data_IF_079458568084
#
_entry.id   IF_079458568084
#
_cell.length_a   1.000
_cell.length_b   1.000
_cell.length_c   1.000
_cell.angle_alpha   90.00
_cell.angle_beta   90.00
_cell.angle_gamma   90.00
#
_symmetry.space_group_name_H-M   'P 1'
#
loop_
_entity.id
_entity.type
_entity.pdbx_description
1 polymer ?
#
# COMPACT_ATOMS: atom_id res chain seq x y z
N UNK A 1 69.90 15.61 27.64
CA UNK A 1 68.80 14.95 26.80
C UNK A 1 68.39 13.88 27.43
N UNK A 2 67.29 13.91 27.63
CA UNK A 2 66.86 12.80 28.79
C UNK A 2 66.08 11.50 27.65
N UNK A 3 65.94 10.82 28.39
CA UNK A 3 65.76 9.47 28.11
C UNK A 3 63.92 9.35 27.91
N UNK A 4 63.10 8.54 27.32
CA UNK A 4 61.79 7.95 27.71
C UNK A 4 61.37 6.84 28.39
N UNK A 5 61.47 7.25 29.66
CA UNK A 5 60.81 6.26 30.30
C UNK A 5 59.53 5.20 30.11
N UNK A 6 59.68 4.00 29.77
CA UNK A 6 58.89 2.77 29.73
C UNK A 6 58.31 2.53 31.27
N UNK A 7 56.78 2.66 31.00
CA UNK A 7 56.03 2.24 32.27
C UNK A 7 54.91 1.39 31.72
N UNK A 8 54.78 0.18 32.06
CA UNK A 8 53.89 -0.75 32.05
C UNK A 8 52.12 -0.36 32.08
N UNK A 9 51.65 0.02 31.20
CA UNK A 9 50.09 0.13 31.22
C UNK A 9 49.00 -1.36 31.33
N UNK A 10 48.75 -1.75 31.99
CA UNK A 10 48.30 -3.23 32.39
C UNK A 10 46.62 -2.71 31.28
N UNK A 11 46.41 -3.72 30.20
CA UNK A 11 45.06 -4.37 29.88
C UNK A 11 44.03 -3.91 30.77
N UNK A 12 42.60 -3.73 30.27
CA UNK A 12 41.70 -4.13 30.49
C UNK A 12 40.91 -4.32 28.89
N UNK A 13 40.71 -5.81 28.51
CA UNK A 13 39.67 -6.00 27.68
C UNK A 13 38.14 -5.49 28.44
N UNK A 14 37.76 -4.75 27.86
CA UNK A 14 36.45 -4.89 28.03
C UNK A 14 35.77 -4.48 27.11
N UNK A 15 35.05 -5.66 26.44
CA UNK A 15 34.18 -6.04 25.28
C UNK A 15 32.71 -5.69 26.02
N UNK A 16 31.62 -5.39 24.74
CA UNK A 16 30.77 -5.05 25.56
C UNK A 16 29.86 -6.24 25.81
N UNK A 17 29.33 -6.62 27.33
CA UNK A 17 28.91 -8.12 27.52
C UNK A 17 27.67 -7.47 27.87
N UNK A 18 26.87 -7.95 26.78
CA UNK A 18 25.32 -8.14 26.85
C UNK A 18 25.07 -9.16 27.65
N UNK A 19 24.75 -8.64 29.12
CA UNK A 19 24.40 -9.05 30.10
C UNK A 19 23.54 -8.64 31.00
N UNK A 20 22.33 -7.56 30.13
CA UNK A 20 21.34 -7.71 30.84
C UNK A 20 20.21 -8.87 31.28
N UNK A 21 20.64 -9.55 32.58
CA UNK A 21 20.09 -10.23 33.36
C UNK A 21 19.53 -9.68 34.07
N UNK A 22 18.63 -8.60 34.36
CA UNK A 22 18.38 -7.97 35.48
C UNK A 22 17.39 -8.84 35.86
N UNK A 23 17.90 -10.05 37.14
CA UNK A 23 16.52 -9.84 38.14
C UNK A 23 15.20 -9.54 37.91
N UNK A 24 14.40 -10.68 37.43
CA UNK A 24 13.13 -11.12 37.15
C UNK A 24 12.63 -11.63 38.16
N UNK A 25 11.91 -10.98 39.57
CA UNK A 25 11.12 -11.26 40.87
C UNK A 25 10.14 -12.51 39.81
N UNK A 26 10.65 -13.90 40.37
CA UNK A 26 9.46 -14.85 39.83
C UNK A 26 7.68 -14.96 40.39
N UNK A 27 7.71 -13.71 41.40
CA UNK A 27 6.53 -13.84 41.98
C UNK A 27 5.30 -13.03 41.51
N UNK A 28 6.07 -12.20 40.22
CA UNK A 28 5.44 -10.98 40.25
C UNK A 28 4.70 -10.90 38.45
N UNK A 29 4.81 -11.68 37.70
CA UNK A 29 4.87 -11.71 36.29
C UNK A 29 3.29 -12.68 36.34
N UNK A 30 1.97 -11.95 36.89
CA UNK A 30 0.79 -12.71 36.45
C UNK A 30 0.82 -12.50 34.70
N UNK A 31 0.98 -13.54 33.77
CA UNK A 31 0.74 -13.44 32.52
C UNK A 31 -0.46 -12.95 31.84
N UNK A 32 -0.13 -11.66 31.98
CA UNK A 32 -0.94 -10.63 31.44
C UNK A 32 -1.08 -11.16 29.74
N UNK A 33 -2.21 -11.69 29.12
CA UNK A 33 -2.40 -12.32 28.06
C UNK A 33 -1.60 -11.27 27.29
N UNK A 34 -0.35 -11.58 26.55
CA UNK A 34 0.56 -10.95 25.68
C UNK A 34 -0.77 -10.73 24.54
N UNK A 35 -1.39 -9.39 24.24
CA UNK A 35 -2.18 -9.34 23.02
C UNK A 35 -0.98 -9.34 21.89
N UNK A 36 -2.07 -10.40 21.42
CA UNK A 36 -1.29 -11.01 19.52
C UNK A 36 -1.22 -9.76 18.83
N UNK A 37 0.31 -9.15 18.86
CA UNK A 37 0.23 -7.71 17.53
C UNK A 37 0.59 -8.58 16.55
N UNK A 38 -0.18 -8.10 15.27
CA UNK A 38 -0.23 -9.35 14.26
C UNK A 38 0.81 -8.03 13.54
N UNK A 39 0.80 -6.66 13.68
CA UNK A 39 2.74 -6.17 12.94
C UNK A 39 3.49 -6.55 13.49
N UNK A 40 4.05 -6.71 14.67
CA UNK A 40 4.88 -7.17 15.70
C UNK A 40 5.53 -8.91 15.04
N UNK A 41 4.76 -9.78 15.06
CA UNK A 41 4.90 -10.85 14.38
C UNK A 41 5.22 -11.08 13.46
N UNK A 42 4.51 -9.96 12.26
CA UNK A 42 4.61 -10.14 10.84
C UNK A 42 6.18 -9.53 10.44
N UNK A 43 6.43 -8.36 11.28
CA UNK A 43 8.27 -8.01 11.42
C UNK A 43 8.91 -9.03 12.06
N UNK A 44 9.05 -9.47 13.15
CA UNK A 44 9.74 -10.70 13.23
C UNK A 44 9.58 -12.20 12.09
N UNK A 45 8.56 -12.31 11.70
CA UNK A 45 8.58 -13.46 10.34
C UNK A 45 9.36 -12.45 9.13
N UNK A 46 9.20 -11.14 9.01
CA UNK A 46 10.38 -10.76 8.06
C UNK A 46 11.53 -10.78 8.24
N UNK A 47 12.08 -10.89 9.21
CA UNK A 47 12.96 -10.39 10.11
C UNK A 47 13.67 -12.09 9.82
N UNK A 48 13.16 -13.13 10.25
CA UNK A 48 13.46 -14.80 10.09
C UNK A 48 13.66 -14.89 8.27
N UNK A 49 12.60 -14.24 7.65
CA UNK A 49 13.05 -14.49 6.20
C UNK A 49 13.91 -14.20 5.43
N UNK A 50 14.66 -12.78 6.02
CA UNK A 50 15.60 -12.18 5.42
C UNK A 50 16.82 -12.46 5.93
N UNK A 51 16.68 -13.18 7.30
CA UNK A 51 18.13 -14.15 7.88
C UNK A 51 18.36 -15.49 7.24
N UNK A 52 17.02 -16.38 6.63
CA UNK A 52 17.25 -17.38 6.04
C UNK A 52 17.90 -16.87 4.76
N UNK A 53 17.34 -16.23 3.98
CA UNK A 53 17.61 -15.85 3.02
C UNK A 53 19.61 -15.72 2.79
N UNK A 54 19.97 -14.47 3.83
CA UNK A 54 21.37 -14.34 4.09
C UNK A 54 22.19 -15.60 4.27
N UNK A 55 21.69 -16.85 5.03
CA UNK A 55 22.26 -17.78 5.79
C UNK A 55 22.29 -18.92 4.67
N UNK A 56 21.18 -18.82 3.52
CA UNK A 56 21.58 -19.96 2.85
C UNK A 56 22.31 -19.57 1.90
N UNK A 57 22.24 -18.19 0.95
CA UNK A 57 23.67 -17.80 0.32
C UNK A 57 24.78 -17.71 0.96
N UNK A 58 24.82 -17.72 2.00
CA UNK A 58 26.50 -18.03 3.11
C UNK A 58 26.93 -19.48 2.74
N UNK A 59 26.02 -20.15 3.11
CA UNK A 59 25.98 -22.25 2.74
C UNK A 59 25.92 -22.68 1.45
N UNK A 60 25.98 -21.79 0.22
CA UNK A 60 26.05 -22.14 -1.17
C UNK A 60 27.38 -21.56 -1.40
N UNK A 61 27.94 -20.36 -0.75
CA UNK A 61 29.28 -19.68 -0.78
C UNK A 61 30.30 -20.95 -0.37
N UNK A 62 29.78 -21.40 1.01
CA UNK A 62 30.93 -22.65 1.64
C UNK A 62 30.99 -23.78 0.77
N UNK A 63 29.73 -24.05 0.64
CA UNK A 63 29.53 -25.38 0.02
C UNK A 63 30.49 -25.36 -1.61
N UNK A 64 30.27 -24.32 -2.27
CA UNK A 64 31.39 -24.12 -3.71
C UNK A 64 32.76 -24.03 -3.18
N UNK A 65 33.00 -23.38 -1.84
CA UNK A 65 34.40 -23.15 -1.14
C UNK A 65 35.46 -24.69 -1.15
N UNK A 66 34.26 -25.73 -0.45
CA UNK A 66 34.59 -26.90 -0.10
C UNK A 66 34.68 -27.89 -1.03
N UNK A 67 34.06 -27.82 -1.82
CA UNK A 67 33.87 -28.41 -3.52
C UNK A 67 34.76 -27.94 -4.43
N UNK A 68 35.80 -26.74 -4.47
CA UNK A 68 36.71 -26.09 -4.64
C UNK A 68 38.28 -26.99 -3.99
N UNK A 69 38.09 -26.69 -2.69
CA UNK A 69 39.52 -27.08 -2.13
C UNK A 69 39.77 -28.85 -1.69
N UNK A 70 38.25 -29.41 -2.03
CA UNK A 70 38.53 -30.55 -2.31
C UNK A 70 38.76 -31.33 -3.69
N UNK A 71 38.41 -30.37 -4.96
CA UNK A 71 39.57 -30.61 -6.07
C UNK A 71 40.73 -30.27 -5.79
N UNK A 72 41.31 -29.42 -5.15
CA UNK A 72 42.82 -29.07 -4.89
C UNK A 72 43.12 -30.04 -4.12
N UNK A 73 42.86 -30.63 -2.72
CA UNK A 73 43.39 -31.15 -2.66
C UNK A 73 43.60 -32.82 -3.24
N UNK A 74 42.39 -33.41 -4.48
CA UNK A 74 42.48 -34.05 -5.05
C UNK A 74 43.87 -33.84 -5.50
N UNK A 75 44.33 -33.34 -6.05
CA UNK A 75 45.22 -32.81 -7.26
C UNK A 75 46.46 -32.88 -6.38
N UNK A 76 46.28 -32.21 -5.37
CA UNK A 76 47.94 -32.25 -4.33
C UNK A 76 48.06 -33.71 -3.10
N UNK A 77 46.79 -34.39 -3.85
CA UNK A 77 47.02 -35.94 -2.50
C UNK A 77 47.44 -37.11 -3.95
N UNK A 78 48.10 -36.46 -5.54
CA UNK A 78 47.96 -37.30 -6.39
C UNK A 78 49.54 -37.65 -6.03
N UNK A 79 50.22 -38.43 -6.49
CA UNK A 79 51.31 -39.51 -6.25
C UNK A 79 52.54 -38.62 -6.31
N UNK A 80 52.53 -38.01 -7.76
CA UNK A 80 53.61 -36.64 -8.18
C UNK A 80 53.78 -35.44 -7.51
N UNK A 81 52.76 -35.32 -6.83
CA UNK A 81 52.67 -33.68 -6.14
C UNK A 81 54.05 -33.60 -4.90
N UNK A 82 55.13 -32.81 -5.56
CA UNK A 82 56.60 -32.97 -4.69
C UNK A 82 56.25 -31.95 -3.26
N UNK A 83 55.25 -31.29 -2.84
CA UNK A 83 54.96 -30.47 -1.71
C UNK A 83 53.77 -31.25 -0.51
N UNK A 84 54.57 -32.13 0.38
CA UNK A 84 53.23 -32.50 1.38
C UNK A 84 52.64 -31.91 2.13
N UNK A 85 52.82 -30.50 2.44
CA UNK A 85 52.71 -29.30 3.38
C UNK A 85 51.52 -28.64 2.78
N UNK A 86 51.19 -28.55 1.22
CA UNK A 86 50.33 -28.04 0.81
C UNK A 86 49.18 -29.09 1.04
N UNK A 87 49.20 -30.31 0.73
CA UNK A 87 48.64 -31.18 0.89
C UNK A 87 48.02 -31.39 2.53
N UNK A 88 48.63 -30.75 3.24
CA UNK A 88 48.41 -31.28 4.74
C UNK A 88 47.26 -30.04 5.09
N UNK A 89 47.77 -29.03 4.79
CA UNK A 89 47.57 -27.73 4.86
C UNK A 89 45.95 -27.93 4.35
N UNK A 90 45.63 -28.11 2.81
CA UNK A 90 44.68 -28.30 2.01
C UNK A 90 42.94 -29.22 2.59
N UNK A 91 43.91 -30.43 3.57
CA UNK A 91 43.26 -31.29 4.06
C UNK A 91 42.65 -30.34 5.06
N UNK A 92 43.27 -29.75 6.34
CA UNK A 92 43.13 -28.90 7.21
C UNK A 92 41.89 -27.27 6.60
N UNK A 93 42.21 -27.05 5.90
CA UNK A 93 41.24 -26.44 5.56
C UNK A 93 40.03 -26.35 4.57
N UNK A 94 39.89 -27.85 4.21
CA UNK A 94 38.51 -28.67 4.05
C UNK A 94 37.92 -29.06 5.28
N UNK A 95 38.63 -29.34 6.20
CA UNK A 95 37.93 -29.90 7.57
C UNK A 95 37.34 -28.77 8.21
N UNK A 96 37.97 -27.27 8.07
CA UNK A 96 37.38 -26.17 8.33
C UNK A 96 35.87 -25.83 7.67
N UNK A 97 36.03 -25.58 6.37
CA UNK A 97 35.25 -25.17 5.53
C UNK A 97 33.90 -26.39 5.73
N UNK A 98 33.69 -27.69 6.04
CA UNK A 98 32.95 -28.57 6.39
C UNK A 98 32.04 -28.39 7.66
N UNK A 99 33.06 -28.22 8.78
CA UNK A 99 33.05 -27.98 9.93
C UNK A 99 31.95 -26.69 10.22
N UNK A 100 31.97 -25.62 9.39
CA UNK A 100 31.68 -24.31 9.10
C UNK A 100 30.30 -24.55 8.87
N UNK A 101 30.12 -25.59 7.10
CA UNK A 101 29.10 -25.75 6.59
C UNK A 101 27.78 -26.65 8.06
N UNK A 102 28.43 -27.36 8.23
CA UNK A 102 27.45 -27.90 9.47
C UNK A 102 26.68 -26.78 10.51
N UNK A 103 27.66 -26.09 10.85
CA UNK A 103 27.16 -24.76 11.45
C UNK A 103 25.97 -23.98 11.13
N UNK A 104 26.71 -23.48 9.63
CA UNK A 104 25.78 -22.72 8.97
C UNK A 104 24.27 -23.69 8.73
N UNK A 105 24.29 -24.77 8.53
CA UNK A 105 23.40 -25.80 8.00
C UNK A 105 22.20 -25.79 9.60
N UNK A 106 23.18 -25.91 10.44
CA UNK A 106 22.23 -25.89 11.89
C UNK A 106 21.44 -24.51 12.55
N UNK A 107 22.17 -23.33 12.07
CA UNK A 107 21.59 -22.27 12.35
C UNK A 107 20.32 -22.07 11.02
N UNK A 108 20.58 -22.20 9.84
CA UNK A 108 19.53 -22.61 9.04
C UNK A 108 18.07 -22.91 10.04
N UNK A 109 18.54 -24.09 9.91
CA UNK A 109 17.36 -25.38 10.67
C UNK A 109 16.72 -24.65 11.52
N UNK A 110 17.36 -23.71 12.62
CA UNK A 110 16.79 -23.35 13.78
C UNK A 110 15.69 -21.89 13.24
N UNK A 111 16.80 -21.28 12.12
CA UNK A 111 15.65 -19.93 11.43
C UNK A 111 14.55 -20.50 10.67
N UNK A 112 14.52 -21.67 10.15
CA UNK A 112 13.08 -22.40 9.54
C UNK A 112 12.17 -22.72 10.25
N UNK A 113 12.49 -23.45 11.90
CA UNK A 113 11.84 -23.99 12.62
C UNK A 113 11.29 -22.64 13.53
N UNK A 114 11.77 -21.43 13.65
CA UNK A 114 11.44 -20.30 14.07
C UNK A 114 10.21 -19.84 13.11
N UNK A 115 10.43 -19.37 11.77
CA UNK A 115 9.74 -19.31 11.00
C UNK A 115 8.29 -19.97 10.61
N UNK A 116 8.34 -21.49 11.28
CA UNK A 116 7.35 -22.60 11.11
C UNK A 116 6.15 -21.88 12.43
N UNK A 117 6.99 -22.08 13.60
CA UNK A 117 6.24 -21.49 14.87
C UNK A 117 5.28 -20.38 14.26
N UNK A 118 6.37 -19.64 14.30
CA UNK A 118 5.62 -18.10 13.54
C UNK A 118 4.39 -18.05 12.62
N UNK A 119 4.75 -18.92 11.27
CA UNK A 119 3.67 -19.40 10.86
C UNK A 119 2.41 -19.70 11.48
N UNK A 120 2.78 -20.64 11.98
CA UNK A 120 1.25 -21.50 12.72
C UNK A 120 0.85 -20.56 14.03
N UNK A 121 1.64 -20.17 14.75
CA UNK A 121 1.03 -19.20 15.17
C UNK A 121 0.12 -17.68 14.59
N UNK A 122 0.43 -17.34 13.64
CA UNK A 122 -0.33 -16.21 12.41
C UNK A 122 -1.30 -17.02 12.32
N UNK A 123 -1.52 -17.94 11.55
CA UNK A 123 -2.45 -18.94 11.04
C UNK A 123 -3.65 -18.97 12.44
N UNK A 124 -2.98 -19.39 13.54
CA UNK A 124 -4.06 -19.61 14.64
C UNK A 124 -4.66 -18.33 14.86
N UNK A 125 -4.00 -17.69 15.11
CA UNK A 125 -4.31 -15.67 15.63
C UNK A 125 -5.61 -15.97 14.65
N UNK A 126 -5.45 -15.96 13.12
CA UNK A 126 -6.66 -15.48 12.03
C UNK A 126 -7.78 -16.74 12.31
N UNK A 127 -7.18 -17.63 12.30
CA UNK A 127 -8.63 -18.71 12.21
C UNK A 127 -9.33 -18.41 13.00
N UNK A 128 -8.59 -18.16 14.89
CA UNK A 128 -9.25 -17.44 15.87
C UNK A 128 -10.35 -16.31 15.34
N UNK A 129 -9.55 -15.15 14.91
CA UNK A 129 -10.41 -13.67 14.77
C UNK A 129 -11.80 -14.12 13.60
N UNK A 130 -11.74 -14.85 12.73
CA UNK A 130 -12.31 -15.22 11.90
C UNK A 130 -13.56 -15.81 12.56
N UNK A 131 -13.96 -17.00 13.30
CA UNK A 131 -14.62 -17.18 14.16
C UNK A 131 -15.43 -16.13 15.02
N UNK A 132 -14.64 -15.54 15.88
CA UNK A 132 -15.06 -14.18 16.53
C UNK A 132 -15.95 -13.11 15.59
N UNK A 133 -15.14 -13.13 14.94
CA UNK A 133 -15.93 -12.30 13.79
C UNK A 133 -17.52 -12.50 13.34
N UNK A 134 -17.66 -14.43 13.15
CA UNK A 134 -18.67 -14.86 12.27
C UNK A 134 -19.78 -15.14 13.74
N UNK A 135 -19.15 -14.73 15.06
CA UNK A 135 -20.36 -14.98 16.26
C UNK A 135 -20.88 -12.93 16.37
N UNK A 136 -20.15 -12.06 16.20
CA UNK A 136 -20.84 -11.16 16.29
C UNK A 136 -21.62 -10.58 14.99
N UNK A 137 -21.18 -11.18 13.82
CA UNK A 137 -22.14 -10.84 12.58
C UNK A 137 -23.45 -11.98 13.06
N UNK A 138 -23.47 -12.67 13.85
CA UNK A 138 -24.77 -13.52 13.62
C UNK A 138 -25.60 -12.35 15.18
N UNK A 139 -24.84 -12.11 16.01
CA UNK A 139 -25.41 -11.12 17.09
C UNK A 139 -25.91 -9.97 16.37
N UNK A 140 -25.44 -9.34 15.35
CA UNK A 140 -25.85 -7.80 14.71
C UNK A 140 -26.43 -8.23 13.59
N UNK A 141 -26.58 -9.84 13.24
CA UNK A 141 -28.12 -9.81 12.09
C UNK A 141 -29.52 -10.09 13.39
N UNK A 142 -29.12 -10.35 14.41
CA UNK A 142 -30.19 -10.33 15.72
C UNK A 142 -30.99 -9.17 15.52
N UNK A 143 -30.05 -7.78 15.63
CA UNK A 143 -30.60 -6.37 16.03
C UNK A 143 -30.84 -5.84 14.76
N UNK A 144 -30.40 -6.35 14.02
CA UNK A 144 -30.96 -5.77 12.55
C UNK A 144 -32.29 -5.40 12.18
N UNK A 145 -33.34 -6.55 12.49
CA UNK A 145 -34.62 -6.74 12.62
C UNK A 145 -35.89 -6.23 13.23
N UNK A 146 -34.81 -5.85 14.31
CA UNK A 146 -35.93 -4.70 15.01
C UNK A 146 -36.48 -3.61 14.80
N UNK A 147 -35.94 -2.60 14.04
CA UNK A 147 -36.57 -1.57 13.34
C UNK A 147 -37.56 -1.67 12.50
N UNK A 148 -37.61 -2.67 11.97
CA UNK A 148 -38.88 -2.91 11.11
C UNK A 148 -40.10 -3.01 11.71
N UNK A 149 -40.32 -3.12 12.84
CA UNK A 149 -41.50 -3.17 13.60
C UNK A 149 -42.10 -1.49 13.87
N UNK A 150 -41.62 -1.02 13.78
CA UNK A 150 -42.00 0.80 14.27
C UNK A 150 -41.74 1.62 12.93
N UNK A 151 -42.10 0.99 11.70
CA UNK A 151 -41.97 2.00 11.06
C UNK A 151 -43.20 2.22 10.29
N UNK A 152 -44.76 1.73 10.45
CA UNK A 152 -45.84 2.04 10.49
C UNK A 152 -46.34 2.99 11.18
N UNK A 153 -45.88 3.32 12.44
CA UNK A 153 -46.56 4.09 13.16
C UNK A 153 -46.03 5.33 12.97
N UNK A 154 -45.11 5.71 12.81
CA UNK A 154 -44.51 7.34 12.67
C UNK A 154 -45.27 8.07 10.97
N UNK A 155 -45.83 7.01 10.05
CA UNK A 155 -46.27 7.33 8.71
C UNK A 155 -47.83 7.69 9.29
N UNK A 156 -48.41 6.96 9.96
CA UNK A 156 -50.06 6.78 10.28
C UNK A 156 -50.21 8.33 10.82
N UNK A 157 -49.19 9.33 11.82
CA UNK A 157 -49.48 10.19 12.32
C UNK A 157 -49.25 11.63 11.61
N UNK A 158 -48.25 11.63 10.33
CA UNK A 158 -48.41 12.96 9.26
C UNK A 158 -49.23 13.08 8.60
N UNK A 159 -50.02 12.61 7.91
CA UNK A 159 -51.02 12.50 7.25
C UNK A 159 -52.34 12.63 7.62
N UNK A 160 -52.63 12.64 9.18
CA UNK A 160 -53.73 13.23 9.47
C UNK A 160 -53.03 14.82 10.30
N UNK A 161 -51.81 15.05 10.46
CA UNK A 161 -51.43 16.12 10.59
C UNK A 161 -51.28 17.36 9.33
N UNK A 162 -51.66 16.61 8.30
CA UNK A 162 -51.13 17.24 7.05
C UNK A 162 -52.77 17.53 6.37
N UNK A 163 -53.79 16.73 6.87
CA UNK A 163 -55.41 16.68 6.58
C UNK A 163 -56.18 17.83 7.58
N UNK A 164 -55.45 18.53 8.61
CA UNK A 164 -56.08 19.34 9.71
C UNK A 164 -55.76 20.69 9.11
N UNK A 165 -54.59 20.81 8.38
CA UNK A 165 -54.10 22.55 7.95
C UNK A 165 -55.18 22.56 7.38
N UNK A 166 -55.15 21.92 5.95
CA UNK A 166 -55.39 22.31 4.71
C UNK A 166 -57.39 22.95 5.14
N UNK A 167 -57.63 21.84 6.02
CA UNK A 167 -59.14 22.70 6.51
C UNK A 167 -59.26 23.89 7.05
N UNK A 168 -58.20 24.34 7.74
CA UNK A 168 -58.34 25.30 8.83
C UNK A 168 -58.16 26.39 7.57
N UNK A 169 -57.32 26.24 6.53
CA UNK A 169 -56.88 27.48 5.71
C UNK A 169 -58.36 27.49 4.94
N UNK A 170 -59.12 26.68 4.40
CA UNK A 170 -60.31 26.63 3.96
C UNK A 170 -61.66 28.03 4.69
N UNK A 171 -61.45 27.45 5.63
CA UNK A 171 -62.40 28.40 6.74
C UNK A 171 -62.18 29.72 7.12
N UNK A 172 -60.69 29.87 6.92
CA UNK A 172 -60.04 31.68 7.18
C UNK A 172 -60.67 32.46 5.86
N UNK A 173 -60.55 31.50 5.18
CA UNK A 173 -60.84 32.35 3.26
C UNK A 173 -61.99 32.48 3.17
N UNK A 174 -62.94 31.74 3.74
CA UNK A 174 -64.42 32.04 4.22
C UNK A 174 -64.88 33.16 4.62
N UNK A 175 -64.18 33.56 6.05
CA UNK A 175 -64.65 34.39 6.89
C UNK A 175 -64.01 36.07 6.40
N UNK A 176 -62.96 35.84 5.57
CA UNK A 176 -62.21 37.13 4.84
C UNK A 176 -63.20 37.49 3.92
N UNK A 177 -64.21 36.36 3.69
CA UNK A 177 -65.19 37.09 2.09
C UNK A 177 -66.29 37.80 2.81
N UNK A 178 -66.82 37.09 3.93
CA UNK A 178 -68.08 37.35 4.41
C UNK A 178 -68.05 39.09 5.50
N UNK A 179 -66.92 39.44 5.96
CA UNK A 179 -66.73 40.47 6.15
C UNK A 179 -66.55 41.66 5.48
N UNK A 180 -66.33 41.79 4.08
CA UNK A 180 -66.32 43.07 3.50
C UNK A 180 -67.60 42.86 2.47
N UNK A 181 -68.70 42.01 2.90
CA UNK A 181 -70.03 42.40 2.23
C UNK A 181 -71.12 43.28 3.29
N UNK A 182 -70.63 43.68 4.81
CA UNK A 182 -71.26 43.87 5.58
C UNK A 182 -70.93 45.41 6.12
N UNK A 183 -70.21 46.21 5.25
CA UNK A 183 -69.82 47.45 5.64
C UNK A 183 -70.11 48.67 4.70
N UNK A 184 -70.92 48.12 3.57
CA UNK A 184 -71.30 49.38 2.73
C UNK A 184 -72.72 49.73 2.32
N UNK A 185 -73.75 48.98 4.21
CA UNK A 185 -74.92 49.55 4.03
C UNK A 185 -75.56 50.36 4.86
N UNK A 186 -75.12 51.39 5.88
CA UNK A 186 -75.46 52.16 6.69
C UNK A 186 -75.10 53.82 6.43
N UNK A 187 -75.18 54.19 5.26
CA UNK A 187 -75.08 55.89 4.89
C UNK A 187 -76.72 56.15 4.22
N UNK A 188 -77.67 56.54 4.80
CA UNK A 188 -78.78 57.36 3.88
C UNK A 188 -80.13 57.37 4.38
N UNK A 189 -80.57 58.33 4.73
CA UNK A 189 -81.92 59.19 5.16
C UNK A 189 -82.11 59.41 6.54
N UNK A 190 -81.79 60.82 6.93
CA UNK A 190 -83.00 61.55 8.13
C UNK A 190 -83.28 63.23 7.41
N UNK A 191 -84.40 63.28 7.54
CA UNK A 191 -84.41 65.26 7.58
C UNK A 191 -86.18 65.25 7.83
N UNK A 192 -87.05 66.11 8.17
CA UNK A 192 -88.26 66.27 8.60
C UNK A 192 -88.77 67.41 7.94
N UNK A 193 -90.07 67.83 7.70
CA UNK A 193 -90.83 69.32 7.72
C UNK A 193 -92.57 69.24 8.16
N UNK A 194 -93.22 70.24 8.83
CA UNK A 194 -94.60 70.45 8.86
C UNK A 194 -94.73 71.82 9.49
N UNK A 195 -95.78 72.33 8.79
CA UNK A 195 -96.40 73.59 9.42
C UNK A 195 -98.09 73.35 9.83
N UNK A 196 -99.05 74.60 10.64
CA UNK A 196 -100.19 74.47 11.05
C UNK A 196 -101.33 75.83 10.19
N UNK A 197 -102.65 75.46 10.24
CA UNK A 197 -103.33 76.33 10.16
C UNK A 197 -104.10 76.73 11.28
N UNK A 198 -104.75 77.96 10.96
CA UNK A 198 -105.89 78.88 12.27
C UNK A 198 -107.64 79.01 11.41
N UNK A 199 -108.43 79.05 12.69
CA UNK A 199 -109.86 78.61 12.75
C UNK A 199 -110.54 80.20 12.63
N UNK A 200 -112.20 80.28 12.55
CA UNK A 200 -113.10 81.00 12.15
C UNK A 200 -114.28 81.23 12.57
N UNK A 201 -115.14 81.78 13.21
CA UNK A 201 -116.24 81.38 14.47
C UNK A 201 -117.86 82.22 14.03
N UNK A 202 -118.54 81.71 13.58
CA UNK A 202 -120.01 82.41 13.47
C UNK A 202 -121.11 83.28 14.11
N UNK A 203 -121.95 83.43 13.06
CA UNK A 203 -123.06 84.54 13.99
C UNK A 203 -124.60 83.40 13.86
N UNK A 204 -125.16 84.19 14.76
CA UNK A 204 -126.37 82.72 14.78
C UNK A 204 -127.87 83.07 13.83
N UNK A 205 -128.82 82.18 13.49
CA UNK A 205 -129.58 82.24 13.10
C UNK A 205 -130.84 81.24 13.57
N UNK A 206 -132.01 81.48 12.79
CA UNK A 206 -133.58 81.22 13.55
C UNK A 206 -134.04 79.56 14.04
N UNK A 207 -134.95 79.95 14.55
CA UNK A 207 -135.60 78.35 15.50
C UNK A 207 -135.94 77.29 14.58
N UNK A 208 -136.00 77.20 13.55
CA UNK A 208 -135.96 76.04 12.39
C UNK A 208 -134.92 75.96 12.15
N UNK A 209 -133.89 76.90 11.56
CA UNK A 209 -132.20 76.70 11.68
C UNK A 209 -131.95 75.60 12.55
N UNK A 210 -132.20 75.98 14.23
CA UNK A 210 -131.93 75.46 14.98
C UNK A 210 -132.30 73.88 14.98
N UNK A 211 -133.10 73.56 14.56
CA UNK A 211 -133.53 72.13 14.49
C UNK A 211 -132.65 71.32 13.48
N UNK A 212 -132.47 72.03 12.60
CA UNK A 212 -131.57 71.18 11.81
C UNK A 212 -130.43 71.48 11.68
N UNK A 213 -129.30 72.78 12.69
CA UNK A 213 -128.44 72.75 13.46
C UNK A 213 -128.24 71.16 14.53
N UNK A 214 -129.12 71.43 15.09
CA UNK A 214 -129.32 70.17 16.32
C UNK A 214 -129.05 68.71 15.52
N UNK A 215 -129.66 68.59 14.38
CA UNK A 215 -129.67 67.02 13.51
C UNK A 215 -128.21 67.13 13.05
N UNK A 216 -127.55 68.46 12.51
CA UNK A 216 -126.40 68.26 11.56
C UNK A 216 -125.34 67.91 13.10
N UNK A 217 -125.49 68.92 14.38
CA UNK A 217 -124.57 68.83 15.57
C UNK A 217 -124.54 67.18 15.78
N UNK A 218 -125.90 66.37 15.54
CA UNK A 218 -125.76 64.74 16.08
C UNK A 218 -125.23 64.11 14.67
N UNK A 219 -125.45 64.25 13.43
CA UNK A 219 -124.20 63.84 12.51
C UNK A 219 -123.32 64.12 13.00
N UNK A 220 -122.85 65.18 13.37
CA UNK A 220 -121.64 65.88 13.03
C UNK A 220 -120.72 65.02 14.42
N UNK A 221 -121.75 65.21 15.41
CA UNK A 221 -121.16 63.88 17.19
C UNK A 221 -121.31 62.83 16.05
N UNK A 222 -121.84 62.32 15.84
CA UNK A 222 -121.92 60.45 15.39
C UNK A 222 -120.58 60.33 14.56
N UNK A 223 -120.49 61.22 13.73
CA UNK A 223 -119.21 61.23 12.55
C UNK A 223 -117.84 61.76 13.41
N UNK A 224 -118.04 61.84 14.51
CA UNK A 224 -117.12 62.76 15.40
C UNK A 224 -116.89 61.11 16.13
N UNK A 225 -117.66 60.96 16.82
CA UNK A 225 -117.59 59.59 17.96
C UNK A 225 -116.78 58.29 16.88
N UNK A 226 -117.52 58.03 15.46
CA UNK A 226 -116.88 57.04 14.07
C UNK A 226 -115.18 57.56 14.20
N UNK A 227 -115.02 59.04 14.33
CA UNK A 227 -113.53 59.33 13.57
C UNK A 227 -112.27 59.14 15.03
N UNK A 228 -113.24 59.34 16.13
CA UNK A 228 -112.33 58.57 17.29
C UNK A 228 -112.02 57.25 17.71
N UNK A 229 -112.89 56.58 17.11
CA UNK A 229 -112.95 55.27 17.37
C UNK A 229 -112.03 54.34 16.55
N UNK A 230 -111.67 54.73 14.88
CA UNK A 230 -111.01 54.66 14.01
C UNK A 230 -109.77 54.91 14.19
N UNK A 231 -109.21 56.20 15.20
CA UNK A 231 -108.37 56.99 15.41
C UNK A 231 -107.81 55.81 16.68
N UNK A 232 -108.39 55.79 17.36
CA UNK A 232 -108.56 54.93 18.73
C UNK A 232 -108.07 53.14 18.07
N UNK A 233 -108.41 52.92 17.44
CA UNK A 233 -107.97 51.41 16.67
C UNK A 233 -106.81 51.61 16.28
N UNK A 234 -106.53 52.68 15.24
CA UNK A 234 -105.27 53.02 14.78
C UNK A 234 -104.14 52.96 15.79
N UNK A 235 -104.60 53.95 17.12
CA UNK A 235 -103.59 53.70 18.29
C UNK A 235 -103.57 52.37 18.77
N UNK A 236 -104.45 51.79 18.79
CA UNK A 236 -104.56 50.26 19.39
C UNK A 236 -103.79 49.56 18.55
N UNK A 237 -104.05 49.50 17.45
CA UNK A 237 -103.00 48.80 15.98
C UNK A 237 -101.33 49.22 16.27
N UNK A 238 -101.12 50.67 16.41
CA UNK A 238 -99.69 51.21 17.01
C UNK A 238 -98.86 50.66 17.80
N UNK A 239 -99.95 50.89 19.40
CA UNK A 239 -99.15 50.17 20.91
C UNK A 239 -98.79 48.60 20.34
N UNK A 240 -99.65 48.08 19.72
CA UNK A 240 -99.52 46.14 19.64
C UNK A 240 -98.49 46.48 18.48
N UNK A 241 -98.21 47.13 17.89
CA UNK A 241 -96.66 46.71 16.91
C UNK A 241 -95.53 47.05 17.54
N UNK A 242 -95.67 48.44 18.58
CA UNK A 242 -94.84 48.54 19.65
C UNK A 242 -94.21 47.49 20.48
N UNK A 243 -95.07 46.60 20.53
CA UNK A 243 -94.78 46.06 22.15
C UNK A 243 -94.00 44.69 21.04
N UNK A 244 -94.71 44.57 19.68
CA UNK A 244 -93.95 43.43 19.33
C UNK A 244 -92.70 43.95 19.01
N UNK A 245 -91.75 45.29 18.66
CA UNK A 245 -90.40 45.61 18.66
C UNK A 245 -89.85 45.65 19.95
N UNK A 246 -90.40 46.21 20.62
CA UNK A 246 -89.79 45.93 22.18
C UNK A 246 -89.63 43.92 22.57
N UNK A 247 -90.21 43.38 22.46
CA UNK A 247 -90.08 41.75 22.70
C UNK A 247 -89.56 41.36 21.62
N UNK A 248 -88.98 41.96 20.36
CA UNK A 248 -87.63 41.48 19.64
C UNK A 248 -86.56 42.55 19.98
N UNK A 249 -86.51 43.26 20.76
CA UNK A 249 -85.55 44.10 21.16
C UNK A 249 -84.98 43.38 22.54
N UNK A 250 -85.70 43.37 22.96
CA UNK A 250 -86.00 42.69 24.66
C UNK A 250 -85.18 40.97 24.00
N UNK A 251 -85.34 40.04 23.47
CA UNK A 251 -84.93 39.09 22.66
C UNK A 251 -82.79 39.38 22.65
N UNK A 252 -82.96 40.22 21.29
CA UNK A 252 -81.58 40.63 21.02
C UNK A 252 -81.09 40.74 22.09
N UNK A 253 -81.03 42.03 23.21
CA UNK A 253 -80.45 42.10 24.24
C UNK A 253 -79.92 41.33 25.26
N UNK A 254 -81.09 39.95 25.78
CA UNK A 254 -80.48 38.49 25.80
C UNK A 254 -79.54 37.73 24.76
N UNK A 255 -79.65 37.92 23.47
CA UNK A 255 -78.65 37.35 22.79
C UNK A 255 -77.28 38.39 22.85
N UNK A 256 -77.57 39.32 23.04
CA UNK A 256 -76.16 40.10 23.11
C UNK A 256 -75.31 39.89 24.48
N UNK A 257 -76.15 40.00 25.56
CA UNK A 257 -75.51 39.43 26.84
C UNK A 257 -74.58 38.13 26.64
N UNK A 258 -75.10 37.18 25.61
CA UNK A 258 -74.70 35.66 25.81
C UNK A 258 -73.28 35.92 24.97
N UNK A 259 -73.27 37.10 23.97
CA UNK A 259 -72.11 37.31 22.80
C UNK A 259 -71.16 37.75 23.74
N UNK A 260 -71.25 38.64 24.27
CA UNK A 260 -70.46 39.40 25.60
C UNK A 260 -69.25 38.09 25.94
N UNK A 261 -69.89 37.48 26.76
CA UNK A 261 -69.38 36.46 27.64
C UNK A 261 -68.83 35.30 26.98
N UNK A 262 -69.49 35.01 25.89
CA UNK A 262 -68.19 34.03 24.73
C UNK A 262 -67.35 34.74 23.77
N UNK A 263 -67.17 36.15 23.79
CA UNK A 263 -66.40 36.75 23.36
C UNK A 263 -65.09 37.33 24.75
N UNK A 264 -65.55 37.41 25.58
CA UNK A 264 -64.49 37.03 26.71
C UNK A 264 -63.92 35.86 27.08
N UNK A 265 -64.79 34.56 26.87
CA UNK A 265 -64.17 33.77 26.76
C UNK A 265 -62.80 33.35 25.61
N UNK A 266 -63.44 33.61 24.47
CA UNK A 266 -62.49 33.78 23.32
C UNK A 266 -61.52 34.71 23.84
N UNK A 267 -61.56 35.71 24.38
CA UNK A 267 -59.81 36.50 24.52
C UNK A 267 -59.20 35.26 25.69
N UNK A 268 -59.93 35.10 26.42
CA UNK A 268 -59.27 34.41 27.85
C UNK A 268 -58.23 33.48 26.94
N UNK A 269 -59.01 32.46 26.41
CA UNK A 269 -58.58 31.16 25.36
C UNK A 269 -57.25 32.13 24.37
N UNK A 270 -57.26 32.70 24.00
CA UNK A 270 -56.64 32.98 23.04
C UNK A 270 -55.40 34.15 23.48
N UNK A 271 -55.66 34.10 24.71
CA UNK A 271 -54.26 35.09 25.89
C UNK A 271 -53.42 33.75 26.43
N UNK A 272 -54.48 32.78 26.61
CA UNK A 272 -53.89 31.15 26.83
C UNK A 272 -52.91 30.39 25.98
N UNK A 273 -53.49 30.18 24.80
CA UNK A 273 -52.69 30.12 23.68
C UNK A 273 -51.44 31.09 23.09
N UNK A 274 -51.68 32.73 23.58
CA UNK A 274 -50.39 33.07 23.36
C UNK A 274 -49.34 33.01 24.40
N UNK A 275 -49.57 32.79 25.15
CA UNK A 275 -48.83 32.82 26.79
C UNK A 275 -48.30 30.86 26.51
N UNK A 276 -48.92 30.16 26.08
CA UNK A 276 -48.01 28.72 25.63
C UNK A 276 -47.11 29.21 24.08
N UNK A 277 -47.66 29.76 23.11
CA UNK A 277 -46.66 29.73 22.97
C UNK A 277 -45.57 30.99 23.01
N UNK A 278 -45.94 32.07 23.99
CA UNK A 278 -44.43 32.71 24.45
C UNK A 278 -44.00 31.34 25.33
N UNK A 279 -44.24 31.49 26.26
CA UNK A 279 -43.71 29.52 27.04
C UNK A 279 -42.81 29.10 25.91
N UNK A 280 -43.64 28.07 24.66
CA UNK A 280 -42.72 27.56 23.48
C UNK A 280 -41.35 28.57 22.95
N UNK A 281 -41.37 29.78 22.76
CA UNK A 281 -40.67 30.30 22.13
C UNK A 281 -39.23 30.37 23.03
N UNK A 282 -39.52 30.95 24.49
CA UNK A 282 -38.62 30.81 25.85
C UNK A 282 -38.17 29.50 25.66
N UNK A 283 -38.91 28.46 25.95
CA UNK A 283 -38.41 27.04 25.89
C UNK A 283 -37.31 26.97 24.58
N UNK A 284 -37.93 27.33 23.44
CA UNK A 284 -36.82 26.63 22.05
C UNK A 284 -35.62 27.73 22.42
N UNK A 285 -35.28 29.09 22.97
CA UNK A 285 -34.52 30.04 22.82
C UNK A 285 -33.69 29.86 23.40
N UNK A 286 -34.10 29.13 24.64
CA UNK A 286 -33.39 28.28 26.06
C UNK A 286 -32.42 26.91 25.01
N UNK A 287 -33.32 26.22 24.32
CA UNK A 287 -32.97 25.40 23.95
C UNK A 287 -31.60 25.77 22.69
N UNK A 288 -31.80 26.96 21.68
CA UNK A 288 -31.11 27.15 21.12
C UNK A 288 -29.55 27.97 21.54
N UNK A 289 -29.41 28.28 23.31
CA UNK A 289 -28.72 29.01 23.77
C UNK A 289 -27.60 27.77 24.73
N UNK A 290 -28.23 26.67 24.83
CA UNK A 290 -27.75 25.02 25.55
C UNK A 290 -26.87 24.69 23.99
N UNK A 291 -27.67 25.13 22.97
CA UNK A 291 -27.03 24.07 21.64
C UNK A 291 -25.86 24.93 21.19
N UNK A 292 -25.69 26.21 21.51
CA UNK A 292 -24.89 27.09 21.10
C UNK A 292 -23.48 27.03 21.83
N UNK A 293 -23.36 26.81 23.14
CA UNK A 293 -22.85 26.50 23.91
C UNK A 293 -22.23 24.96 23.73
N UNK A 294 -22.86 24.45 23.14
CA UNK A 294 -22.02 22.76 23.35
C UNK A 294 -21.45 23.21 21.89
N UNK A 295 -22.10 23.45 21.04
CA UNK A 295 -21.23 23.72 19.52
C UNK A 295 -19.77 24.49 19.96
N UNK A 296 -19.74 25.72 20.81
CA UNK A 296 -18.99 26.49 21.09
C UNK A 296 -17.80 25.65 22.00
N UNK A 297 -18.37 24.90 23.01
CA UNK A 297 -17.17 24.17 23.62
C UNK A 297 -16.53 22.99 22.93
N UNK A 298 -17.35 22.29 21.57
CA UNK A 298 -16.90 21.41 20.97
C UNK A 298 -15.75 22.16 20.07
N UNK A 299 -15.84 23.38 19.37
CA UNK A 299 -15.02 24.29 18.98
C UNK A 299 -13.73 24.25 19.49
N UNK A 300 -14.20 24.43 21.04
CA UNK A 300 -12.76 24.68 21.75
C UNK A 300 -11.71 23.24 22.15
N UNK A 301 -12.45 22.11 22.47
CA UNK A 301 -11.93 21.31 22.07
C UNK A 301 -11.40 20.41 21.17
N UNK A 302 -11.86 20.78 19.76
CA UNK A 302 -11.31 20.92 18.45
C UNK A 302 -9.89 21.74 18.00
N UNK A 303 -9.95 22.60 18.76
CA UNK A 303 -8.94 23.91 18.51
C UNK A 303 -7.47 23.00 19.29
N UNK A 304 -8.15 23.00 20.66
CA UNK A 304 -6.75 21.76 21.74
C UNK A 304 -6.20 20.89 20.90
N UNK A 305 -7.07 19.72 20.43
CA UNK A 305 -6.90 18.61 19.63
C UNK A 305 -5.61 18.85 18.08
N UNK A 306 -6.00 20.03 17.49
CA UNK A 306 -5.39 20.57 16.57
C UNK A 306 -3.93 21.23 17.15
N UNK A 307 -4.02 21.89 18.01
CA UNK A 307 -2.41 22.09 18.92
C UNK A 307 -1.55 21.05 19.30
N UNK A 308 -2.42 19.91 19.83
CA UNK A 308 -2.05 18.84 19.99
C UNK A 308 -0.96 18.21 19.40
N UNK A 309 -1.81 18.30 18.13
CA UNK A 309 -1.38 17.51 16.85
C UNK A 309 -0.23 18.19 16.17
N UNK A 310 -0.32 19.70 15.75
CA UNK A 310 0.46 20.08 15.49
C UNK A 310 2.29 19.92 16.25
N UNK A 311 1.92 19.96 17.74
CA UNK A 311 3.25 19.56 18.57
C UNK A 311 3.54 18.10 18.81
N UNK A 312 2.58 17.41 18.12
CA UNK A 312 3.30 15.92 18.05
C UNK A 312 3.91 16.03 16.69
N UNK A 313 3.40 16.64 15.92
CA UNK A 313 4.04 16.36 14.07
C UNK A 313 5.35 17.18 14.47
N UNK A 314 5.63 18.73 14.76
CA UNK A 314 6.91 19.13 15.36
C UNK A 314 7.70 18.48 15.91
N UNK A 315 7.80 17.57 17.01
CA UNK A 315 8.09 16.69 17.67
C UNK A 315 8.81 15.39 17.23
N UNK A 316 7.66 14.72 15.94
CA UNK A 316 7.99 14.00 15.02
C UNK A 316 9.56 14.68 13.89
N UNK A 317 9.14 15.06 13.11
CA UNK A 317 9.84 16.28 12.52
C UNK A 317 11.58 16.00 13.34
N UNK A 318 11.26 16.55 14.21
CA UNK A 318 12.62 16.62 14.90
C UNK A 318 13.32 15.15 15.31
N UNK A 319 12.27 14.45 15.93
CA UNK A 319 12.38 12.66 16.18
C UNK A 319 12.56 11.99 14.68
N UNK A 320 12.55 12.54 13.55
CA UNK A 320 12.73 12.22 12.25
C UNK A 320 14.48 11.46 12.64
N UNK A 321 14.74 10.16 12.05
CA UNK A 321 15.79 9.97 11.94
C UNK A 321 16.99 10.35 11.49
N UNK A 322 16.95 11.36 10.49
CA UNK A 322 17.63 11.78 9.41
C UNK A 322 18.73 13.14 9.66
N UNK A 323 18.32 14.21 11.29
CA UNK A 323 19.35 14.81 11.42
C UNK A 323 20.47 13.92 12.47
N UNK A 324 20.06 12.90 13.44
CA UNK A 324 20.42 11.89 14.11
C UNK A 324 21.29 11.23 13.31
N UNK A 325 21.17 10.55 12.21
CA UNK A 325 21.98 9.76 11.05
C UNK A 325 22.80 10.70 10.61
N UNK A 326 22.67 11.83 10.45
CA UNK A 326 23.34 12.89 9.78
C UNK A 326 24.77 13.13 10.56
N UNK A 327 23.97 13.22 11.66
CA UNK A 327 25.11 13.58 13.24
C UNK A 327 26.29 12.29 13.77
N UNK A 328 25.52 11.23 13.51
CA UNK A 328 26.01 9.90 13.66
C UNK A 328 27.31 9.82 12.24
N UNK A 329 26.80 9.80 11.11
CA UNK A 329 27.59 9.42 9.64
C UNK A 329 28.72 10.48 9.94
N UNK A 330 28.89 11.29 10.34
CA UNK A 330 29.85 13.09 10.40
C UNK A 330 30.61 12.48 11.67
N UNK A 331 30.19 12.20 12.79
CA UNK A 331 30.86 11.58 13.81
C UNK A 331 31.36 10.39 13.15
N UNK A 332 31.25 9.58 12.98
CA UNK A 332 32.22 8.35 12.38
C UNK A 332 32.66 8.29 11.07
N UNK A 333 32.99 9.68 10.50
CA UNK A 333 33.81 10.13 9.38
C UNK A 333 34.99 10.67 9.93
N UNK A 334 34.71 11.76 11.42
CA UNK A 334 35.61 12.29 11.91
C UNK A 334 36.63 11.41 12.80
N UNK A 335 35.67 9.88 13.52
CA UNK A 335 36.50 9.08 14.11
C UNK A 335 37.47 8.15 13.56
N UNK A 336 36.48 8.28 11.87
CA UNK A 336 37.53 7.30 10.72
C UNK A 336 37.75 7.90 9.43
N UNK A 337 38.81 9.09 9.71
CA UNK A 337 39.01 9.50 8.88
C UNK A 337 40.22 8.88 7.37
N UNK A 338 40.42 7.45 7.86
CA UNK A 338 41.09 6.76 7.08
C UNK A 338 40.08 6.11 6.59
N UNK A 339 39.23 5.63 6.77
CA UNK A 339 38.03 4.33 6.10
C UNK A 339 37.71 5.41 4.95
N UNK A 340 37.84 6.41 4.65
CA UNK A 340 36.94 7.50 3.26
C UNK A 340 38.32 7.10 2.46
N UNK A 341 39.74 7.29 2.85
CA UNK A 341 40.71 6.95 2.23
C UNK A 341 41.13 5.36 1.74
N UNK A 342 40.91 4.86 2.39
CA UNK A 342 40.89 3.32 2.10
C UNK A 342 39.84 3.18 0.85
N UNK A 343 38.53 3.81 1.11
CA UNK A 343 37.35 3.79 -0.12
C UNK A 343 37.71 4.70 -1.34
N UNK A 344 38.59 5.57 -1.37
CA UNK A 344 38.91 5.83 -2.93
C UNK A 344 40.65 4.72 -3.39
N UNK A 345 41.06 4.51 -2.33
CA UNK A 345 41.85 3.70 -2.84
C UNK A 345 41.77 2.31 -3.67
N UNK A 346 40.71 1.57 -2.64
CA UNK A 346 39.74 0.04 -3.69
C UNK A 346 39.84 0.28 -5.24
N UNK A 347 39.14 1.54 -5.64
CA UNK A 347 38.78 1.04 -7.23
C UNK A 347 40.05 1.48 -7.85
N UNK A 348 41.54 2.31 -7.54
CA UNK A 348 42.67 2.63 -8.02
C UNK A 348 43.22 1.14 -8.01
N UNK A 349 43.54 0.28 -6.80
CA UNK A 349 43.82 -0.69 -6.43
C UNK A 349 43.50 -1.63 -7.82
N UNK A 350 41.63 -2.43 -7.52
CA UNK A 350 41.16 -2.76 -8.52
C UNK A 350 41.28 -2.40 -10.63
N UNK A 351 41.69 -1.06 -10.76
CA UNK A 351 42.20 -1.22 -11.54
C UNK A 351 43.48 -1.22 -12.03
N UNK A 352 44.63 -1.36 -11.25
CA UNK A 352 46.04 -2.00 -11.08
C UNK A 352 46.07 -3.15 -11.56
N UNK A 353 44.88 -3.73 -10.82
CA UNK A 353 44.99 -5.46 -10.61
C UNK A 353 44.50 -5.85 -12.23
N UNK A 354 43.47 -5.13 -12.78
CA UNK A 354 43.02 -5.21 -13.80
C UNK A 354 43.59 -5.43 -15.23
N UNK A 355 44.98 -4.22 -15.09
CA UNK A 355 45.66 -3.90 -15.81
C UNK A 355 46.76 -5.00 -16.29
N UNK A 356 47.11 -5.54 -14.88
CA UNK A 356 48.37 -6.59 -14.11
C UNK A 356 47.55 -7.80 -15.64
N UNK A 357 46.48 -7.82 -14.97
CA UNK A 357 45.51 -9.09 -15.16
C UNK A 357 45.47 -9.20 -16.91
N UNK A 358 45.60 -8.22 -17.49
CA UNK A 358 45.18 -7.91 -19.22
C UNK A 358 46.93 -8.20 -19.57
N UNK A 359 47.49 -7.55 -18.94
CA UNK A 359 49.15 -7.58 -19.15
C UNK A 359 49.19 -9.55 -19.52
N UNK A 360 49.35 -9.79 -17.81
CA UNK A 360 49.84 -11.74 -17.80
C UNK A 360 49.16 -12.09 -19.04
N UNK A 361 47.47 -11.80 -19.04
CA UNK A 361 47.09 -12.55 -19.92
C UNK A 361 47.70 -12.93 -21.62
N UNK A 362 48.04 -11.39 -22.36
CA UNK A 362 48.82 -11.23 -23.35
C UNK A 362 49.99 -11.57 -23.37
N UNK A 363 50.89 -11.80 -22.20
CA UNK A 363 52.30 -12.51 -22.05
C UNK A 363 51.74 -13.98 -21.90
N UNK A 364 50.58 -14.30 -21.49
CA UNK A 364 50.95 -15.87 -21.56
C UNK A 364 49.85 -16.12 -22.89
N UNK A 365 49.37 -15.41 -24.17
CA UNK A 365 49.21 -15.41 -25.53
C UNK A 365 50.34 -15.54 -26.54
N UNK A 366 51.35 -14.63 -26.11
CA UNK A 366 52.68 -14.75 -26.44
C UNK A 366 53.72 -15.78 -26.36
N UNK A 367 53.62 -16.23 -25.29
CA UNK A 367 54.16 -17.71 -24.77
C UNK A 367 53.51 -19.05 -25.49
N UNK A 368 52.11 -19.01 -25.34
CA UNK A 368 51.23 -19.75 -26.21
C UNK A 368 51.79 -19.58 -27.66
N UNK A 369 52.03 -19.22 -28.33
CA UNK A 369 52.30 -18.44 -29.72
C UNK A 369 53.93 -18.96 -29.94
N UNK A 370 54.63 -18.70 -29.31
CA UNK A 370 56.10 -19.11 -29.44
C UNK A 370 56.26 -20.42 -29.22
N UNK A 371 55.84 -20.90 -28.27
CA UNK A 371 55.60 -22.29 -27.88
C UNK A 371 55.19 -23.39 -29.25
N UNK A 372 53.84 -23.35 -29.87
CA UNK A 372 53.37 -23.34 -30.56
C UNK A 372 54.08 -23.63 -31.82
N UNK A 373 55.03 -22.30 -32.23
CA UNK A 373 56.44 -22.10 -33.38
C UNK A 373 57.41 -22.71 -32.97
N UNK A 374 57.79 -22.89 -31.71
CA UNK A 374 58.98 -23.70 -31.81
C UNK A 374 58.82 -25.56 -32.09
N UNK A 375 57.44 -25.70 -31.20
CA UNK A 375 56.86 -27.24 -31.60
C UNK A 375 56.51 -27.58 -33.39
N UNK A 376 56.15 -26.54 -33.97
CA UNK A 376 56.42 -26.56 -35.50
C UNK A 376 57.50 -26.87 -35.78
N UNK A 377 58.81 -26.32 -35.64
CA UNK A 377 60.36 -26.43 -35.80
C UNK A 377 60.75 -27.34 -35.29
N UNK A 378 60.62 -27.64 -34.43
CA UNK A 378 60.87 -29.46 -34.07
C UNK A 378 60.20 -30.15 -34.34
N UNK A 379 59.40 -30.68 -34.85
CA UNK A 379 58.33 -31.79 -35.99
C UNK A 379 59.02 -31.51 -37.42
N UNK A 380 59.33 -30.32 -37.82
CA UNK A 380 60.19 -30.19 -39.02
C UNK A 380 61.28 -30.63 -39.24
N UNK A 381 62.57 -29.96 -37.72
CA UNK A 381 63.87 -31.00 -37.74
C UNK A 381 63.58 -31.82 -37.70
N UNK A 382 62.89 -32.94 -37.12
CA UNK A 382 62.27 -34.00 -36.84
C UNK A 382 62.32 -35.31 -37.75
N UNK A 383 61.00 -34.38 -38.56
CA UNK A 383 61.19 -34.98 -39.95
C UNK A 383 61.73 -35.05 -41.14
N UNK A 384 62.80 -33.99 -40.91
CA UNK A 384 64.08 -33.74 -41.80
C UNK A 384 64.87 -34.83 -41.80
N UNK A 385 65.89 -35.05 -40.09
CA UNK A 385 66.38 -35.86 -39.79
C UNK A 385 66.18 -37.07 -40.18
N UNK A 386 64.83 -37.94 -39.95
CA UNK A 386 64.35 -38.98 -40.20
C UNK A 386 64.13 -39.22 -41.60
N UNK A 387 64.17 -38.41 -42.65
CA UNK A 387 64.53 -37.72 -44.16
C UNK A 387 65.73 -37.95 -44.26
N UNK A 388 66.96 -37.20 -43.34
CA UNK A 388 68.42 -37.66 -43.79
C UNK A 388 69.04 -39.01 -43.55
N UNK A 389 68.50 -39.45 -42.47
CA UNK A 389 68.65 -40.78 -42.09
C UNK A 389 68.02 -42.07 -42.78
N UNK A 390 67.09 -41.86 -43.43
CA UNK A 390 66.71 -42.56 -44.78
C UNK A 390 67.74 -42.45 -46.12
N UNK A 391 68.03 -41.45 -46.44
CA UNK A 391 68.85 -41.55 -47.06
C UNK A 391 70.23 -41.90 -47.44
N UNK A 392 70.67 -41.81 -45.50
CA UNK A 392 72.30 -41.97 -45.34
C UNK A 392 71.72 -43.72 -45.10
N UNK A 393 70.98 -44.60 -44.94
CA UNK A 393 70.86 -46.39 -44.90
C UNK A 393 70.47 -46.66 -46.29
N UNK A 394 70.04 -45.61 -47.24
CA UNK A 394 69.98 -45.73 -48.63
C UNK A 394 71.51 -46.12 -48.99
N UNK A 395 72.28 -44.81 -49.21
CA UNK A 395 73.67 -44.99 -49.41
C UNK A 395 74.49 -45.86 -48.61
N UNK A 396 74.36 -46.25 -47.73
CA UNK A 396 74.74 -47.68 -47.07
C UNK A 396 75.02 -48.81 -48.18
N UNK A 397 73.68 -48.96 -48.02
CA UNK A 397 73.15 -50.16 -48.61
C UNK A 397 73.69 -50.70 -49.84
N UNK A 398 73.88 -49.58 -51.01
CA UNK A 398 74.37 -48.84 -52.03
C UNK A 398 76.05 -49.06 -52.34
N UNK A 399 76.53 -48.78 -51.50
CA UNK A 399 78.20 -49.26 -50.89
C UNK A 399 78.15 -50.33 -50.83
N UNK A 400 77.83 -50.83 -49.99
CA UNK A 400 77.48 -52.96 -49.55
C UNK A 400 76.99 -53.48 -50.84
N UNK A 401 77.14 -53.18 -51.93
CA UNK A 401 76.18 -53.37 -53.02
C UNK A 401 77.76 -53.28 -53.94
N UNK A 402 78.40 -52.20 -54.02
CA UNK A 402 79.01 -51.86 -54.88
C UNK A 402 80.81 -52.57 -53.86
N UNK A 403 80.32 -52.75 -52.64
CA UNK A 403 81.46 -53.51 -52.30
C UNK A 403 81.45 -55.28 -52.78
N UNK A 404 80.21 -55.71 -52.91
CA UNK A 404 79.81 -56.56 -53.22
C UNK A 404 80.86 -57.01 -54.76
N UNK A 405 80.38 -55.90 -55.42
CA UNK A 405 80.80 -56.01 -56.74
C UNK A 405 82.41 -55.81 -57.09
N UNK A 406 82.69 -55.06 -56.25
CA UNK A 406 84.29 -55.09 -55.55
C UNK A 406 84.98 -55.93 -55.90
N UNK A 407 84.45 -57.26 -54.74
CA UNK A 407 85.09 -58.36 -54.31
C UNK A 407 84.87 -59.27 -55.66
N UNK A 408 83.84 -59.44 -55.97
CA UNK A 408 83.39 -60.21 -57.79
C UNK A 408 84.65 -59.80 -58.70
N UNK A 409 84.96 -58.60 -59.06
CA UNK A 409 85.46 -58.03 -59.91
C UNK A 409 87.24 -58.49 -58.96
N UNK A 410 87.73 -58.43 -57.92
CA UNK A 410 89.23 -58.79 -57.58
C UNK A 410 89.01 -60.29 -57.74
N UNK A 411 87.93 -61.07 -57.45
CA UNK A 411 87.68 -62.45 -57.28
C UNK A 411 88.14 -62.46 -59.01
N UNK A 412 87.65 -62.23 -60.21
CA UNK A 412 88.10 -62.63 -61.60
C UNK A 412 89.22 -61.83 -62.25
N UNK A 413 89.57 -60.72 -61.33
CA UNK A 413 91.05 -60.59 -61.90
C UNK A 413 91.70 -61.79 -61.25
N UNK A 414 91.98 -62.21 -59.98
CA UNK A 414 92.86 -62.96 -59.37
C UNK A 414 92.74 -63.90 -60.47
N UNK A 415 91.78 -64.67 -60.68
CA UNK A 415 91.56 -66.04 -61.77
C UNK A 415 91.96 -65.64 -62.99
N UNK A 416 92.05 -64.72 -63.62
CA UNK A 416 92.73 -63.81 -65.07
C UNK A 416 94.07 -63.92 -64.47
N UNK A 417 94.96 -63.78 -63.78
CA UNK A 417 96.11 -63.60 -63.47
C UNK A 417 96.70 -65.06 -63.39
N UNK A 418 95.74 -65.96 -62.44
CA UNK A 418 96.25 -67.36 -62.35
C UNK A 418 96.25 -68.10 -63.82
N UNK A 419 95.03 -67.79 -64.37
CA UNK A 419 95.31 -68.34 -65.96
C UNK A 419 96.02 -67.84 -66.74
N UNK A 420 96.83 -66.49 -66.50
CA UNK A 420 97.91 -65.86 -67.23
C UNK A 420 99.20 -66.40 -66.92
N UNK A 421 99.54 -66.70 -66.12
CA UNK A 421 100.54 -67.53 -65.43
C UNK A 421 100.46 -69.52 -65.83
N UNK A 422 99.17 -69.39 -65.34
CA UNK A 422 99.22 -71.07 -66.25
C UNK A 422 99.38 -71.09 -67.88
N UNK A 423 99.25 -69.77 -68.47
CA UNK A 423 99.60 -70.00 -69.81
C UNK A 423 100.71 -69.78 -70.18
N UNK A 424 101.39 -68.37 -69.34
CA UNK A 424 102.88 -68.04 -69.58
C UNK A 424 103.87 -69.44 -69.18
N UNK A 425 103.66 -70.41 -68.32
CA UNK A 425 104.48 -71.24 -68.06
C UNK A 425 104.31 -72.58 -69.13
N UNK A 426 102.59 -72.85 -69.61
CA UNK A 426 102.65 -73.78 -70.89
C UNK A 426 103.47 -73.17 -71.97
N UNK A 427 103.31 -71.92 -72.17
CA UNK A 427 104.52 -71.27 -73.23
C UNK A 427 105.85 -71.51 -72.54
N UNK A 428 106.30 -71.13 -71.96
CA UNK A 428 107.62 -71.09 -71.72
C UNK A 428 107.97 -72.97 -71.26
N UNK A 429 107.15 -73.93 -70.88
CA UNK A 429 107.52 -75.59 -70.85
C UNK A 429 107.65 -75.61 -72.97
N UNK A 430 106.65 -75.44 -73.45
CA UNK A 430 106.49 -75.61 -74.74
C UNK A 430 107.11 -75.57 -75.59
N UNK A 431 107.87 -74.10 -75.32
CA UNK A 431 109.36 -73.46 -75.81
C UNK A 431 110.36 -74.10 -75.30
N UNK A 432 110.67 -74.59 -74.13
CA UNK A 432 111.88 -74.94 -73.49
C UNK A 432 111.95 -76.94 -74.33
N UNK A 433 110.53 -77.45 -74.73
CA UNK A 433 109.97 -78.77 -75.38
C UNK A 433 110.99 -78.59 -77.13
N UNK A 434 110.46 -77.38 -77.37
CA UNK A 434 111.10 -77.52 -78.60
C UNK A 434 112.44 -76.93 -78.98
N UNK A 435 113.17 -76.38 -77.94
CA UNK A 435 114.91 -76.13 -77.49
C UNK A 435 115.01 -77.47 -77.74
N UNK A 436 114.53 -78.09 -77.01
CA UNK A 436 115.27 -79.85 -76.10
C UNK A 436 115.28 -80.56 -77.56
N UNK A 437 114.34 -79.93 -78.22
CA UNK A 437 113.88 -80.91 -79.30
C UNK A 437 115.53 -80.52 -80.42
N UNK A 438 115.38 -79.46 -80.49
CA UNK A 438 116.69 -79.09 -81.47
C UNK A 438 117.86 -79.35 -80.97
N UNK A 439 118.02 -79.96 -79.67
CA UNK A 439 119.31 -80.36 -79.38
C UNK A 439 119.55 -82.00 -79.68
N UNK A 440 118.49 -82.45 -79.53
CA UNK A 440 118.41 -84.15 -80.43
C UNK A 440 118.51 -84.30 -81.90
N UNK A 441 119.11 -82.76 -82.68
CA UNK A 441 118.59 -83.22 -83.76
C UNK A 441 120.51 -82.92 -84.45
N UNK A 442 121.39 -82.30 -83.36
CA UNK A 442 122.65 -82.14 -84.01
C UNK A 442 123.35 -83.39 -83.68
N UNK A 443 124.39 -83.74 -84.88
CA UNK A 443 124.91 -85.55 -84.60
C UNK A 443 126.55 -84.60 -83.76
N UNK A 444 126.80 -85.81 -83.66
CA UNK A 444 127.91 -86.04 -82.27
C UNK A 444 129.16 -85.56 -82.75
N UNK A 445 130.10 -84.87 -82.45
CA UNK A 445 131.25 -84.24 -82.26
C UNK A 445 132.25 -84.94 -81.52
N UNK A 446 133.34 -85.73 -81.78
CA UNK A 446 134.13 -86.43 -80.55
C UNK A 446 134.94 -85.39 -80.74
N UNK A 447 136.27 -85.46 -79.82
CA UNK A 447 137.48 -86.32 -80.17
C UNK A 447 137.37 -88.06 -79.34
#
# INVERSE_FOLDING_TARGET
MPSPQISPTSSPLGGPNHDESLSRDPRKSSPDSLKFDPARSLGEFASHVTSIAAISVERERLKKRSQAESTDLRKASDRNFQYPSVAKRLKTGKEELDNELVRVDEKLKIHQKMQQELIKGLAANFISKCQQQQTLDSDLKLTRDEPKLMEPFAKAHERDSSKRLDALERVVSEHVKTGREVSEGAESLMYPHSEPITDGCPQFGTPAEVTIQLQNLRQIQDAKDEAIADELDKYESRIACLEEVMSKLKQMDGRNETNSQTVGTSMHQMNAELERLRQAINGLSQHVDNRFQLVENQSRTLQAHQIALNSLETRYNHLSTEPIVKQMVIAMQEMYPHASLVQQEIPIIHDKINRLTSALNSVRGDISAAENTRSALISDMTAERDRMTQEIISLTSKIEELGSVRSKLNGIENVLRSRMDEVENVVATNLASVMLNHDKRLPPQNP
#
